data_IF_046623266743
#
_entry.id   IF_046623266743
#
_cell.length_a   1.000
_cell.length_b   1.000
_cell.length_c   1.000
_cell.angle_alpha   90.00
_cell.angle_beta   90.00
_cell.angle_gamma   90.00
#
_symmetry.space_group_name_H-M   'P 1'
#
loop_
_entity.id
_entity.type
_entity.pdbx_description
1 polymer ?
#
# COMPACT_ATOMS: atom_id res chain seq x y z
N UNK A 1 19.19 -11.10 -28.03
CA UNK A 1 18.07 -11.88 -26.14
C UNK A 1 17.57 -10.40 -25.65
N UNK A 2 16.41 -10.35 -26.54
CA UNK A 2 15.51 -9.08 -25.34
C UNK A 2 15.36 -9.82 -24.37
N UNK A 3 15.20 -8.87 -23.21
CA UNK A 3 15.03 -9.33 -21.81
C UNK A 3 13.29 -8.65 -21.80
N UNK A 4 12.63 -9.32 -21.67
CA UNK A 4 10.77 -9.23 -21.31
C UNK A 4 11.09 -8.91 -20.05
N UNK A 5 11.53 -7.54 -19.61
CA UNK A 5 11.30 -7.24 -18.21
C UNK A 5 9.76 -7.38 -18.40
N UNK A 6 9.22 -8.46 -17.39
CA UNK A 6 8.19 -8.66 -17.35
C UNK A 6 7.90 -7.51 -16.19
N UNK A 7 6.66 -6.73 -16.26
CA UNK A 7 6.43 -5.61 -15.73
C UNK A 7 6.40 -6.54 -13.96
N UNK A 8 6.75 -5.91 -13.20
CA UNK A 8 6.78 -6.57 -12.10
C UNK A 8 5.33 -6.64 -11.93
N UNK A 9 4.60 -7.82 -11.43
CA UNK A 9 3.22 -8.02 -11.21
C UNK A 9 2.88 -7.14 -9.87
N UNK A 10 1.88 -6.30 -9.59
CA UNK A 10 1.57 -5.24 -8.73
C UNK A 10 1.40 -6.35 -7.89
N UNK A 11 0.32 -7.29 -7.54
CA UNK A 11 0.49 -7.96 -6.30
C UNK A 11 1.97 -8.62 -5.92
N UNK A 12 2.64 -8.72 -6.57
CA UNK A 12 4.35 -8.73 -6.17
C UNK A 12 5.00 -7.76 -5.40
N UNK A 13 4.66 -6.62 -6.55
CA UNK A 13 5.26 -5.30 -5.59
C UNK A 13 4.81 -4.85 -4.42
N UNK A 14 3.48 -5.04 -4.36
CA UNK A 14 2.67 -4.55 -3.28
C UNK A 14 3.50 -5.80 -2.15
N UNK A 15 3.84 -6.80 -1.82
CA UNK A 15 4.18 -7.89 -1.29
C UNK A 15 5.85 -7.26 -0.68
N UNK A 16 6.34 -6.91 -1.86
CA UNK A 16 7.60 -6.27 -1.64
C UNK A 16 7.39 -5.48 -0.79
N UNK A 17 7.04 -4.01 -0.79
CA UNK A 17 6.44 -2.85 -0.02
C UNK A 17 6.12 -3.42 1.32
N UNK A 18 5.14 -4.50 1.41
CA UNK A 18 4.65 -4.92 2.66
C UNK A 18 6.31 -5.64 3.36
N UNK A 19 6.79 -5.88 2.90
CA UNK A 19 8.33 -6.73 3.25
C UNK A 19 9.07 -4.99 4.34
N UNK A 20 9.19 -4.27 3.00
CA UNK A 20 9.72 -2.97 3.62
C UNK A 20 9.49 -2.74 4.91
N UNK A 21 8.18 -2.30 4.72
CA UNK A 21 7.86 -1.70 5.85
C UNK A 21 7.73 -2.66 7.21
N UNK A 22 7.61 -4.05 7.40
CA UNK A 22 8.15 -4.94 8.15
C UNK A 22 9.38 -4.78 8.89
N UNK A 23 10.31 -4.79 7.63
CA UNK A 23 11.93 -4.61 8.31
C UNK A 23 12.25 -2.89 8.85
N UNK A 24 11.27 -1.80 8.34
CA UNK A 24 11.78 -0.60 8.96
C UNK A 24 11.00 -0.68 10.28
N UNK A 25 9.41 -1.44 10.38
CA UNK A 25 9.46 -1.30 11.52
C UNK A 25 9.84 -2.31 12.76
N UNK A 26 11.24 -3.18 12.06
CA UNK A 26 12.01 -3.83 13.27
C UNK A 26 12.88 -2.97 13.63
N UNK A 27 13.78 -1.79 13.22
CA UNK A 27 14.72 -0.76 13.43
C UNK A 27 13.87 0.68 13.36
N UNK A 28 12.52 0.29 13.87
CA UNK A 28 12.05 1.76 14.23
C UNK A 28 12.51 2.52 15.43
N UNK A 29 12.91 3.39 15.81
CA UNK A 29 13.54 3.88 17.00
C UNK A 29 12.07 4.23 18.09
N UNK A 30 10.71 4.67 17.30
CA UNK A 30 9.82 4.34 18.34
C UNK A 30 8.75 3.67 18.32
N UNK A 31 7.78 3.12 19.26
CA UNK A 31 7.06 2.33 18.78
C UNK A 31 5.55 2.98 18.24
N UNK A 32 5.77 4.65 18.47
CA UNK A 32 5.01 5.12 17.59
C UNK A 32 5.31 5.05 16.15
N UNK A 33 6.16 4.97 15.21
CA UNK A 33 6.61 4.80 14.37
C UNK A 33 6.51 3.13 13.85
N UNK A 34 6.76 2.55 14.64
CA UNK A 34 6.68 0.96 14.71
C UNK A 34 5.11 0.63 14.29
N UNK A 35 4.10 1.11 14.62
CA UNK A 35 2.80 1.11 14.98
C UNK A 35 2.49 1.56 13.15
N UNK A 36 2.52 2.72 13.01
CA UNK A 36 2.37 3.22 11.94
C UNK A 36 3.12 2.61 10.39
N UNK A 37 4.33 1.72 10.87
CA UNK A 37 4.95 0.81 9.76
C UNK A 37 3.71 -0.50 9.86
N UNK A 38 3.72 -0.59 10.94
CA UNK A 38 3.03 -2.16 10.87
C UNK A 38 1.76 -2.19 10.17
N UNK A 39 1.36 -1.11 10.42
CA UNK A 39 -0.37 0.03 9.39
C UNK A 39 -0.17 -0.64 8.42
N UNK A 40 1.10 0.15 7.39
CA UNK A 40 1.20 0.17 6.22
C UNK A 40 1.15 -1.09 5.65
N UNK A 41 2.36 -1.72 6.55
CA UNK A 41 2.53 -3.49 5.90
C UNK A 41 1.25 -4.35 5.33
N UNK A 42 0.21 -4.11 6.65
CA UNK A 42 -0.90 -4.54 6.84
C UNK A 42 -1.46 -3.79 5.23
N UNK A 43 -1.58 -2.59 5.11
CA UNK A 43 -2.52 -2.32 3.78
C UNK A 43 -2.09 -2.45 2.68
N UNK A 44 -0.49 -2.78 2.65
CA UNK A 44 0.36 -3.72 1.28
C UNK A 44 -0.25 -4.89 0.93
N UNK A 45 -0.21 -5.54 2.30
CA UNK A 45 -0.91 -7.11 1.88
C UNK A 45 -2.14 -7.03 1.41
N UNK A 46 -3.12 -6.34 1.76
CA UNK A 46 -4.47 -6.25 1.54
C UNK A 46 -4.47 -5.51 -0.17
N UNK A 47 -3.81 -4.84 -0.06
CA UNK A 47 -3.80 -4.71 -1.78
C UNK A 47 -3.25 -5.06 -2.59
N UNK A 48 -1.64 -6.68 -2.22
CA UNK A 48 -1.38 -7.58 -2.68
C UNK A 48 -2.61 -8.45 -3.28
N UNK A 49 -3.79 -8.11 -1.76
CA UNK A 49 -4.78 -9.84 -2.23
C UNK A 49 -5.49 -9.30 -3.28
N UNK A 50 -5.61 -7.58 -3.70
CA UNK A 50 -6.98 -7.17 -3.84
C UNK A 50 -6.29 -6.85 -5.89
N UNK A 51 -5.04 -6.68 -5.77
CA UNK A 51 -4.33 -7.13 -7.39
C UNK A 51 -4.19 -8.29 -7.61
N UNK A 52 -3.76 -9.37 -7.21
CA UNK A 52 -4.16 -10.77 -6.89
C UNK A 52 -5.49 -11.18 -7.92
N UNK A 53 -6.57 -11.01 -6.61
CA UNK A 53 -7.41 -10.76 -7.77
C UNK A 53 -7.78 -10.00 -8.82
N UNK A 54 -7.53 -9.28 -8.89
CA UNK A 54 -7.48 -8.25 -10.25
C UNK A 54 -6.81 -9.00 -11.23
N UNK A 55 -5.57 -9.50 -10.87
CA UNK A 55 -4.95 -10.65 -11.89
C UNK A 55 -5.40 -11.78 -12.49
N UNK A 56 -6.75 -12.17 -11.94
CA UNK A 56 -7.09 -13.30 -12.22
C UNK A 56 -6.81 -14.60 -11.64
N UNK A 57 -5.75 -14.13 -11.04
CA UNK A 57 -5.04 -15.52 -9.98
C UNK A 57 -5.62 -16.59 -8.73
N UNK A 58 -6.74 -15.63 -8.23
CA UNK A 58 -7.49 -15.76 -7.02
C UNK A 58 -8.95 -16.16 -7.80
N UNK A 59 -9.74 -17.41 -7.57
CA UNK A 59 -10.09 -18.14 -7.62
C UNK A 59 -11.73 -17.95 -7.10
N UNK A 60 -11.88 -16.93 -5.96
CA UNK A 60 -12.12 -16.88 -5.17
C UNK A 60 -12.90 -15.10 -4.84
N UNK A 61 -13.75 -15.86 -3.71
CA UNK A 61 -14.57 -14.02 -3.31
C UNK A 61 -13.33 -12.57 -3.33
N UNK A 62 -14.07 -11.94 -3.67
CA UNK A 62 -13.35 -10.69 -4.11
C UNK A 62 -12.85 -10.25 -2.69
N UNK A 63 -11.76 -9.45 -2.26
CA UNK A 63 -11.22 -9.12 -1.16
C UNK A 63 -12.08 -7.96 -0.35
N UNK A 64 -12.39 -8.05 1.00
CA UNK A 64 -13.16 -7.32 1.66
C UNK A 64 -12.86 -5.66 1.38
N UNK A 65 -13.42 -5.16 0.55
CA UNK A 65 -13.32 -3.57 0.51
C UNK A 65 -13.23 -3.19 1.85
N UNK A 66 -12.24 -3.03 2.63
CA UNK A 66 -11.86 -2.07 4.01
C UNK A 66 -12.28 -0.47 3.40
N UNK A 67 -13.39 -0.09 3.74
CA UNK A 67 -13.34 1.17 3.68
C UNK A 67 -12.42 1.99 4.65
N UNK A 68 -11.44 2.24 4.24
CA UNK A 68 -10.29 3.74 5.48
C UNK A 68 -11.40 4.42 5.08
N UNK A 69 -12.06 5.13 6.22
CA UNK A 69 -12.64 6.83 6.32
C UNK A 69 -11.40 7.45 5.64
N UNK A 70 -11.77 8.08 4.59
CA UNK A 70 -11.09 9.30 4.03
C UNK A 70 -10.90 10.20 4.81
N UNK A 71 -9.22 10.28 5.10
CA UNK A 71 -9.11 11.31 6.37
C UNK A 71 -9.39 12.51 5.19
N UNK A 72 -10.82 13.21 5.46
CA UNK A 72 -11.01 14.41 4.84
C UNK A 72 -10.19 15.42 5.47
N UNK A 73 -8.75 15.73 5.51
CA UNK A 73 -7.90 16.79 5.96
C UNK A 73 -7.07 17.42 4.93
N UNK A 74 -6.55 17.02 3.87
CA UNK A 74 -5.57 17.56 3.04
C UNK A 74 -6.37 17.69 1.79
N UNK A 75 -7.15 18.89 2.20
CA UNK A 75 -7.53 20.24 0.58
C UNK A 75 -7.29 21.40 0.77
N UNK A 76 -6.03 21.66 0.63
CA UNK A 76 -6.05 23.43 -0.45
C UNK A 76 -5.38 24.52 0.76
N UNK A 77 -4.06 24.15 1.04
CA UNK A 77 -3.69 25.53 0.85
C UNK A 77 -2.86 26.36 -0.43
N UNK A 78 -3.93 26.40 -1.28
CA UNK A 78 -3.01 27.13 -2.55
C UNK A 78 -4.12 28.11 -2.42
N UNK A 79 -3.46 29.48 -2.79
CA UNK A 79 -3.99 30.77 -3.43
C UNK A 79 -5.43 31.53 -2.57
N UNK A 80 -5.00 32.89 -1.93
CA UNK A 80 -5.41 34.39 -2.09
C UNK A 80 -4.45 35.63 -1.88
N UNK A 81 -3.84 35.51 -2.34
CA UNK A 81 -3.51 36.91 -3.02
C UNK A 81 -4.59 38.03 -3.73
N UNK A 82 -4.56 38.89 -3.84
CA UNK A 82 -5.53 40.05 -4.11
C UNK A 82 -6.74 40.09 -3.09
N UNK A 83 -6.68 41.30 -2.73
CA UNK A 83 -7.82 42.46 -2.56
C UNK A 83 -6.84 43.46 -1.05
#
# INVERSE_FOLDING_TARGET
>A
MRHLAMPWRKSEQCRRNARYCGLLATAAATDADRRILLAMQRSWLALADNEEWLEGRRKTTPPAQRRLPIVAGLRGHRNALSA
#
